data_IF_125905839179
#
_entry.id   IF_125905839179
#
_cell.length_a   1.000
_cell.length_b   1.000
_cell.length_c   1.000
_cell.angle_alpha   90.00
_cell.angle_beta   90.00
_cell.angle_gamma   90.00
#
_symmetry.space_group_name_H-M   'P 1'
#
loop_
_entity.id
_entity.type
_entity.pdbx_description
1 polymer ?
#
# COMPACT_ATOMS: atom_id res chain seq x y z
N UNK A 1 -56.90 6.00 -1.45
CA UNK A 1 -57.57 6.73 -0.40
C UNK A 1 -56.15 7.58 0.14
N UNK A 2 -56.70 8.84 0.96
CA UNK A 2 -55.57 9.97 0.77
C UNK A 2 -54.21 10.25 1.25
N UNK A 3 -53.32 10.69 0.70
CA UNK A 3 -51.49 11.30 1.25
C UNK A 3 -52.26 11.31 2.26
N UNK A 4 -51.40 11.62 3.82
CA UNK A 4 -51.25 12.72 4.70
C UNK A 4 -49.75 13.58 4.41
N UNK A 5 -50.19 14.66 4.09
CA UNK A 5 -49.50 16.00 4.49
C UNK A 5 -48.98 16.58 5.18
N UNK A 6 -47.60 16.12 5.41
CA UNK A 6 -46.92 17.48 7.10
C UNK A 6 -46.64 18.70 6.56
N UNK A 7 -47.72 19.67 6.36
CA UNK A 7 -46.52 20.94 6.38
C UNK A 7 -45.47 21.41 7.25
N UNK A 8 -44.56 22.00 7.32
CA UNK A 8 -43.87 22.94 8.20
C UNK A 8 -44.23 24.24 8.10
N UNK A 9 -44.11 24.56 9.46
CA UNK A 9 -44.58 25.51 9.85
C UNK A 9 -43.24 25.91 10.51
N UNK A 10 -42.00 27.20 10.25
CA UNK A 10 -41.61 27.81 11.25
C UNK A 10 -42.01 28.84 12.09
N UNK A 11 -41.75 28.80 13.33
CA UNK A 11 -41.73 30.20 14.04
C UNK A 11 -40.53 29.84 15.29
N UNK A 12 -39.68 30.85 15.42
CA UNK A 12 -38.77 31.51 16.18
C UNK A 12 -38.70 31.38 17.88
N UNK A 13 -38.18 30.42 18.50
CA UNK A 13 -38.24 31.15 19.94
C UNK A 13 -37.05 30.97 20.53
N UNK A 14 -36.95 32.29 21.48
CA UNK A 14 -36.08 32.85 22.07
C UNK A 14 -35.58 32.20 23.25
N UNK A 15 -34.02 32.82 23.61
CA UNK A 15 -33.52 33.08 25.06
C UNK A 15 -34.25 32.66 26.40
N UNK A 16 -34.36 31.82 26.96
CA UNK A 16 -34.15 32.20 28.28
C UNK A 16 -33.35 31.39 29.68
N UNK A 17 -33.02 32.09 30.23
CA UNK A 17 -32.31 31.13 31.26
C UNK A 17 -32.50 30.56 32.72
N UNK A 18 -32.05 29.97 32.96
CA UNK A 18 -32.44 29.31 34.75
C UNK A 18 -31.36 28.90 34.99
N UNK A 19 -30.87 28.25 36.27
CA UNK A 19 -29.75 29.15 37.48
C UNK A 19 -29.17 27.86 37.79
N UNK A 20 -28.42 28.80 38.76
CA UNK A 20 -26.74 28.27 39.34
C UNK A 20 -27.27 27.53 40.32
N UNK A 21 -26.66 26.14 40.86
CA UNK A 21 -26.20 26.01 42.52
C UNK A 21 -27.27 24.78 43.20
N UNK A 22 -26.94 23.67 43.43
CA UNK A 22 -25.56 23.29 43.53
C UNK A 22 -25.35 21.76 44.78
N UNK A 23 -24.25 21.53 44.43
CA UNK A 23 -23.58 19.90 45.11
C UNK A 23 -23.95 18.39 44.75
N UNK A 24 -23.39 17.51 44.49
CA UNK A 24 -22.53 16.82 45.38
C UNK A 24 -21.25 16.24 44.64
N UNK A 25 -20.20 16.18 45.45
CA UNK A 25 -19.29 15.71 44.52
C UNK A 25 -18.99 13.51 44.90
N UNK A 26 -18.55 13.40 43.54
CA UNK A 26 -18.19 12.05 43.54
C UNK A 26 -16.71 12.00 42.86
N UNK A 27 -15.25 11.99 43.91
CA UNK A 27 -13.98 11.69 43.55
C UNK A 27 -13.98 10.19 43.12
N UNK A 28 -13.72 10.29 42.01
CA UNK A 28 -12.56 9.08 41.52
C UNK A 28 -11.60 8.83 41.42
N UNK A 29 -11.14 7.92 42.49
CA UNK A 29 -9.78 7.94 43.09
C UNK A 29 -8.59 7.13 41.43
N UNK A 30 -7.44 7.90 41.79
CA UNK A 30 -6.56 7.17 40.49
C UNK A 30 -6.12 6.09 41.39
N UNK A 31 -5.84 4.94 40.55
CA UNK A 31 -4.93 4.17 40.93
C UNK A 31 -3.37 4.22 41.06
N UNK A 32 -2.46 3.76 42.05
CA UNK A 32 -1.32 3.54 41.85
C UNK A 32 -0.47 3.09 41.44
N UNK A 33 0.84 2.99 41.08
CA UNK A 33 1.15 2.27 40.04
C UNK A 33 1.81 0.95 40.92
N UNK A 34 1.98 0.17 40.01
CA UNK A 34 2.64 -1.49 40.13
C UNK A 34 3.85 -1.59 40.27
N UNK A 35 4.60 -1.37 41.31
CA UNK A 35 6.09 -2.01 41.73
C UNK A 35 5.64 -3.25 41.68
N UNK A 36 6.23 -4.21 40.81
CA UNK A 36 6.74 -5.27 40.70
C UNK A 36 8.24 -5.74 39.90
N UNK A 37 9.61 -5.69 40.37
CA UNK A 37 10.42 -6.55 41.24
C UNK A 37 10.51 -7.86 40.19
N UNK A 38 11.75 -7.81 39.98
CA UNK A 38 12.27 -9.12 38.99
C UNK A 38 12.86 -10.32 39.94
N UNK A 39 12.61 -11.30 39.58
CA UNK A 39 13.23 -12.54 40.79
C UNK A 39 14.40 -12.87 39.57
N UNK A 40 15.64 -12.67 40.65
CA UNK A 40 16.80 -13.24 40.35
C UNK A 40 16.70 -14.92 40.58
N UNK A 41 16.92 -15.93 39.51
CA UNK A 41 17.18 -16.73 40.16
C UNK A 41 18.28 -17.21 39.10
N UNK A 42 19.26 -17.46 40.84
CA UNK A 42 20.51 -18.43 40.62
C UNK A 42 19.65 -19.52 40.88
N UNK A 43 20.46 -20.32 40.21
CA UNK A 43 20.60 -22.35 39.87
C UNK A 43 21.86 -22.82 40.46
N UNK A 44 22.22 -23.22 41.50
CA UNK A 44 23.53 -23.76 42.09
C UNK A 44 23.46 -25.16 41.21
N UNK A 45 24.96 -25.90 40.81
CA UNK A 45 25.34 -27.09 40.38
C UNK A 45 24.86 -28.09 40.95
N UNK A 46 23.86 -29.38 40.75
CA UNK A 46 24.84 -30.25 40.78
C UNK A 46 24.11 -31.12 40.12
N UNK A 47 24.68 -32.44 39.63
CA UNK A 47 24.67 -33.82 39.28
C UNK A 47 23.74 -34.46 38.23
N UNK A 48 24.45 -35.28 37.24
CA UNK A 48 24.41 -36.40 36.66
C UNK A 48 24.80 -36.35 35.06
N UNK A 49 25.01 -36.74 34.09
CA UNK A 49 25.90 -37.61 33.63
C UNK A 49 24.67 -38.62 33.10
N UNK A 50 25.00 -39.49 31.81
CA UNK A 50 26.22 -39.49 31.00
C UNK A 50 25.61 -39.30 29.61
N UNK A 51 25.79 -38.75 28.27
CA UNK A 51 26.46 -40.30 27.00
C UNK A 51 27.65 -39.52 26.02
N UNK A 52 28.84 -39.71 25.92
CA UNK A 52 29.64 -40.20 25.36
C UNK A 52 29.91 -38.72 24.35
N UNK A 53 31.05 -38.64 24.64
CA UNK A 53 32.39 -38.14 23.66
C UNK A 53 33.07 -39.39 23.41
N UNK A 54 33.71 -39.64 21.99
CA UNK A 54 34.60 -38.01 21.51
C UNK A 54 35.18 -39.05 20.29
N UNK A 55 34.92 -38.50 19.18
CA UNK A 55 36.20 -38.88 17.62
C UNK A 55 37.29 -38.50 18.01
N UNK A 56 38.52 -39.09 17.83
CA UNK A 56 39.78 -39.22 17.24
C UNK A 56 40.63 -40.64 17.22
N UNK A 57 41.33 -40.88 16.62
CA UNK A 57 41.97 -40.79 15.18
C UNK A 57 42.74 -41.86 15.46
N UNK A 58 43.18 -42.28 14.21
CA UNK A 58 44.96 -43.18 13.90
C UNK A 58 44.78 -43.86 12.45
N UNK A 59 45.97 -43.73 12.07
CA UNK A 59 46.46 -43.55 10.60
C UNK A 59 47.21 -44.43 10.49
N UNK A 60 47.50 -45.76 9.34
CA UNK A 60 47.69 -46.56 8.51
C UNK A 60 48.46 -47.66 8.77
N UNK A 61 49.48 -48.59 8.74
CA UNK A 61 49.19 -49.69 7.07
C UNK A 61 49.27 -50.23 6.53
N UNK A 62 49.80 -50.60 5.45
CA UNK A 62 50.38 -52.23 5.03
C UNK A 62 49.62 -53.53 4.91
N UNK A 63 49.10 -53.98 3.30
CA UNK A 63 49.74 -54.95 3.08
C UNK A 63 49.27 -56.77 3.03
N UNK A 64 48.14 -57.32 2.45
CA UNK A 64 48.61 -58.75 2.03
C UNK A 64 47.68 -58.95 1.27
N UNK A 65 48.24 -59.12 -0.46
CA UNK A 65 47.57 -59.95 -1.67
C UNK A 65 47.61 -61.38 -1.24
N UNK A 66 47.11 -62.51 -2.29
CA UNK A 66 47.12 -62.35 -3.38
C UNK A 66 46.30 -63.44 -4.23
N UNK A 67 46.16 -62.79 -5.77
CA UNK A 67 45.69 -64.20 -6.73
C UNK A 67 44.04 -64.42 -6.72
N UNK A 68 43.47 -63.92 -7.91
CA UNK A 68 43.18 -64.75 -9.54
C UNK A 68 43.12 -63.71 -10.91
N UNK A 69 43.72 -63.86 -11.75
CA UNK A 69 43.74 -63.15 -13.31
C UNK A 69 42.57 -64.32 -13.76
N UNK A 70 41.77 -63.56 -14.58
CA UNK A 70 41.96 -63.57 -16.56
C UNK A 70 40.65 -62.74 -17.15
N UNK A 71 40.41 -62.32 -18.21
CA UNK A 71 40.27 -61.49 -18.69
C UNK A 71 38.85 -61.08 -19.77
N UNK A 72 37.82 -60.48 -19.70
CA UNK A 72 37.21 -60.59 -20.98
C UNK A 72 36.59 -59.00 -21.11
N UNK A 73 37.48 -58.59 -22.74
CA UNK A 73 37.22 -57.53 -23.46
C UNK A 73 35.92 -58.07 -24.54
N UNK A 74 34.72 -56.92 -24.51
CA UNK A 74 33.82 -57.40 -25.31
C UNK A 74 32.45 -57.43 -24.71
N UNK A 75 31.67 -56.18 -24.46
CA UNK A 75 30.60 -56.38 -24.82
C UNK A 75 30.07 -54.95 -24.60
N UNK A 76 30.61 -54.34 -25.75
CA UNK A 76 29.68 -52.78 -26.14
C UNK A 76 29.09 -53.23 -27.18
N UNK A 77 27.86 -52.92 -27.63
CA UNK A 77 26.22 -53.13 -28.13
C UNK A 77 25.76 -53.63 -28.15
N UNK A 78 24.63 -53.35 -27.24
CA UNK A 78 23.62 -53.56 -27.82
C UNK A 78 22.54 -53.35 -26.09
N UNK A 79 22.31 -51.99 -26.05
CA UNK A 79 21.18 -51.66 -25.09
C UNK A 79 20.47 -49.68 -25.42
N UNK A 80 21.05 -49.99 -26.69
CA UNK A 80 20.53 -48.12 -27.16
C UNK A 80 19.10 -48.15 -28.23
N UNK A 81 17.96 -48.68 -28.21
CA UNK A 81 16.77 -48.49 -28.35
C UNK A 81 15.80 -49.36 -27.67
N UNK A 82 14.68 -48.36 -27.11
CA UNK A 82 13.57 -48.85 -26.71
C UNK A 82 13.50 -47.80 -25.71
N UNK A 83 13.65 -46.56 -25.02
CA UNK A 83 12.74 -45.37 -24.60
C UNK A 83 12.82 -44.07 -24.87
N UNK A 84 12.49 -43.95 -26.25
CA UNK A 84 12.24 -42.94 -27.10
C UNK A 84 10.89 -42.57 -27.46
N UNK A 85 9.83 -41.86 -26.61
CA UNK A 85 8.24 -42.22 -27.27
C UNK A 85 7.44 -41.94 -25.91
N UNK A 86 8.00 -40.41 -25.70
CA UNK A 86 7.03 -40.05 -24.47
C UNK A 86 7.35 -38.26 -24.54
N UNK A 87 7.71 -37.90 -25.22
CA UNK A 87 8.21 -36.21 -25.79
C UNK A 87 6.90 -36.03 -26.31
N UNK A 88 5.97 -34.75 -26.61
CA UNK A 88 5.29 -34.05 -27.30
C UNK A 88 4.19 -34.83 -26.74
N UNK A 89 3.77 -33.52 -25.33
CA UNK A 89 1.99 -33.27 -25.10
C UNK A 89 2.65 -32.31 -23.94
N UNK A 90 3.36 -30.78 -24.19
CA UNK A 90 3.84 -30.10 -22.82
C UNK A 90 2.66 -29.19 -23.36
N UNK A 91 1.44 -29.69 -22.91
CA UNK A 91 0.00 -28.44 -22.62
C UNK A 91 0.86 -28.02 -21.78
N UNK A 92 1.33 -26.37 -21.97
CA UNK A 92 1.30 -25.48 -20.95
C UNK A 92 0.27 -25.17 -19.90
N UNK A 93 0.28 -26.54 -18.71
CA UNK A 93 -0.34 -26.08 -17.77
C UNK A 93 0.03 -24.93 -17.20
N UNK A 94 -0.73 -23.87 -17.30
CA UNK A 94 -0.52 -22.30 -16.66
C UNK A 94 -0.58 -23.07 -15.10
N UNK A 95 0.31 -22.99 -14.38
CA UNK A 95 0.50 -23.29 -13.09
C UNK A 95 -0.83 -22.45 -12.19
N UNK A 96 -1.55 -23.29 -12.08
CA UNK A 96 -2.93 -23.03 -11.16
C UNK A 96 -1.81 -22.55 -9.74
N UNK A 97 -2.45 -21.33 -9.09
CA UNK A 97 -1.81 -21.33 -8.20
C UNK A 97 -2.63 -21.92 -6.62
N UNK A 98 -1.24 -22.50 -5.54
CA UNK A 98 -1.59 -23.29 -5.29
C UNK A 98 -3.05 -22.73 -4.25
N UNK A 99 -3.49 -23.91 -3.19
CA UNK A 99 -4.32 -23.23 -1.94
C UNK A 99 -4.29 -22.24 -0.92
N UNK A 100 -3.00 -22.22 -0.70
CA UNK A 100 -2.16 -21.33 -0.13
C UNK A 100 -2.50 -19.60 -0.46
N UNK A 101 -2.74 -19.56 -2.29
CA UNK A 101 -2.84 -18.28 -2.98
C UNK A 101 -4.06 -17.75 -2.76
N UNK A 102 -4.98 -19.04 -2.42
CA UNK A 102 -6.77 -18.34 -2.46
C UNK A 102 -7.43 -17.17 -1.62
N UNK A 103 -6.63 -16.85 -0.32
CA UNK A 103 -6.88 -15.81 -0.21
C UNK A 103 -5.52 -14.46 -0.73
N UNK A 104 -5.83 -13.11 -1.42
CA UNK A 104 -5.06 -11.99 -1.58
C UNK A 104 -4.92 -11.29 -0.36
N UNK A 105 -4.34 -10.79 0.53
CA UNK A 105 -4.49 -9.89 1.83
C UNK A 105 -3.79 -9.08 1.17
N UNK A 106 -4.57 -7.74 0.75
CA UNK A 106 -4.08 -6.58 0.77
C UNK A 106 -3.92 -5.13 1.75
N UNK A 107 -2.84 -5.04 2.09
CA UNK A 107 -3.30 -3.50 2.39
C UNK A 107 -3.29 -2.39 1.77
N UNK A 108 -4.02 -1.27 2.26
CA UNK A 108 -4.63 -0.35 1.85
C UNK A 108 -4.85 0.75 2.86
N UNK A 109 -4.25 2.26 2.15
CA UNK A 109 -3.99 3.23 3.02
C UNK A 109 -5.16 3.86 2.85
N UNK A 110 -6.36 5.18 3.13
CA UNK A 110 -6.76 5.64 3.46
C UNK A 110 -6.86 6.67 1.99
N UNK A 111 -6.35 6.47 1.08
CA UNK A 111 -6.66 7.87 0.00
C UNK A 111 -7.21 6.94 -1.06
N UNK A 112 -8.17 7.75 -1.60
CA UNK A 112 -9.23 7.55 -2.74
C UNK A 112 -8.35 7.21 -4.01
N UNK A 113 -7.16 7.02 -4.31
CA UNK A 113 -6.02 6.65 -5.69
C UNK A 113 -6.29 5.27 -5.22
N UNK A 114 -5.40 5.16 -4.09
CA UNK A 114 -5.37 3.62 -3.63
C UNK A 114 -6.55 2.68 -3.27
N UNK A 115 -7.75 3.52 -2.71
CA UNK A 115 -8.99 2.51 -2.52
C UNK A 115 -9.69 2.29 -4.09
N UNK A 116 -9.29 3.18 -5.27
CA UNK A 116 -9.81 3.06 -6.31
C UNK A 116 -9.03 1.62 -6.82
N UNK A 117 -7.99 1.80 -7.36
CA UNK A 117 -6.63 0.90 -7.37
C UNK A 117 -7.17 -0.59 -6.55
N UNK A 118 -7.48 -0.71 -5.66
CA UNK A 118 -7.35 -1.81 -4.59
C UNK A 118 -9.02 -2.08 -5.12
N UNK A 119 -9.79 -1.33 -5.44
CA UNK A 119 -10.76 -2.09 -5.41
C UNK A 119 -11.10 -2.31 -6.92
N UNK A 120 -10.19 -1.98 -7.70
CA UNK A 120 -10.04 -2.55 -9.20
C UNK A 120 -9.62 -4.13 -9.08
N UNK A 121 -8.89 -3.89 -8.21
CA UNK A 121 -7.94 -5.82 -8.04
C UNK A 121 -9.00 -6.31 -7.13
N UNK A 122 -9.96 -5.81 -6.20
CA UNK A 122 -10.67 -6.86 -5.53
C UNK A 122 -11.80 -7.43 -6.44
N UNK A 123 -12.04 -6.66 -7.22
CA UNK A 123 -13.34 -7.46 -8.37
C UNK A 123 -12.70 -8.10 -9.30
N UNK A 124 -11.81 -7.70 -9.77
CA UNK A 124 -10.84 -8.85 -10.89
C UNK A 124 -10.45 -10.09 -10.04
N UNK A 125 -9.94 -10.02 -8.91
CA UNK A 125 -9.55 -11.22 -8.29
C UNK A 125 -10.93 -11.72 -7.48
N UNK A 126 -11.39 -11.63 -6.91
CA UNK A 126 -13.16 -11.98 -6.36
C UNK A 126 -14.04 -13.10 -7.74
N UNK A 127 -13.63 -11.74 -8.98
CA UNK A 127 -14.10 -12.20 -9.92
C UNK A 127 -13.49 -14.38 -11.05
N UNK A 128 -12.14 -13.45 -10.44
CA UNK A 128 -11.57 -14.79 -10.90
C UNK A 128 -11.33 -16.00 -10.16
N UNK A 129 -12.37 -15.95 -8.85
CA UNK A 129 -12.51 -17.16 -7.69
C UNK A 129 -11.60 -16.62 -6.60
N UNK A 130 -10.75 -15.63 -6.71
CA UNK A 130 -10.09 -15.78 -5.12
C UNK A 130 -10.81 -14.89 -4.27
N UNK A 131 -10.29 -14.72 -3.16
CA UNK A 131 -10.76 -14.00 -1.76
C UNK A 131 -10.19 -12.77 -1.88
N UNK A 132 -10.58 -11.69 -2.21
CA UNK A 132 -9.76 -10.61 -1.64
C UNK A 132 -9.81 -10.11 -0.02
N UNK A 133 -9.18 -9.50 0.39
CA UNK A 133 -8.93 -9.17 1.92
C UNK A 133 -8.59 -7.82 2.17
N UNK A 134 -9.24 -6.86 2.07
CA UNK A 134 -8.59 -5.68 2.39
C UNK A 134 -8.32 -4.93 4.54
N UNK A 135 -7.07 -4.71 4.36
CA UNK A 135 -6.63 -4.26 5.85
C UNK A 135 -6.33 -2.76 5.50
N UNK A 136 -7.12 -2.37 5.86
CA UNK A 136 -6.63 0.00 6.40
C UNK A 136 -5.75 0.13 6.77
N UNK A 137 -4.72 0.41 6.80
CA UNK A 137 -3.71 1.06 7.43
C UNK A 137 -2.70 1.58 6.95
N UNK A 138 -1.86 2.64 7.92
CA UNK A 138 -1.20 3.44 7.52
C UNK A 138 0.48 2.55 6.92
N UNK A 139 1.36 3.46 6.31
CA UNK A 139 2.28 2.59 5.14
C UNK A 139 3.23 1.69 5.81
N UNK A 140 3.44 2.16 7.20
CA UNK A 140 4.72 1.28 8.33
C UNK A 140 3.58 0.40 8.41
N UNK A 141 2.56 0.53 9.07
CA UNK A 141 1.78 -0.48 9.32
C UNK A 141 1.52 -2.23 7.93
N UNK A 142 1.14 -1.38 6.67
CA UNK A 142 1.07 -2.16 6.03
C UNK A 142 2.66 -3.31 5.62
N UNK A 143 3.71 -2.49 5.44
CA UNK A 143 4.89 -2.57 5.06
C UNK A 143 5.48 -3.60 6.57
N UNK A 144 5.02 -3.66 7.63
CA UNK A 144 5.78 -4.66 8.61
C UNK A 144 4.34 -5.75 8.68
N UNK A 145 3.22 -5.62 8.05
CA UNK A 145 2.20 -6.37 7.61
C UNK A 145 3.13 -7.94 6.68
N UNK A 146 3.90 -6.81 5.54
CA UNK A 146 3.46 -7.90 4.51
C UNK A 146 5.00 -8.54 5.20
N UNK A 147 6.03 -8.26 6.25
CA UNK A 147 7.46 -9.14 6.47
C UNK A 147 6.76 -10.24 7.44
N UNK A 148 5.77 -9.13 8.17
CA UNK A 148 4.74 -10.83 9.25
C UNK A 148 3.96 -11.56 8.28
N UNK A 149 4.00 -11.52 7.16
CA UNK A 149 2.80 -12.38 6.21
C UNK A 149 1.93 -12.90 6.90
N UNK A 150 1.40 -11.29 7.40
CA UNK A 150 0.12 -11.01 7.66
C UNK A 150 -0.83 -10.36 6.35
N UNK A 151 -0.36 -9.46 5.51
CA UNK A 151 -0.55 -9.04 3.94
C UNK A 151 0.77 -9.61 3.12
N UNK A 152 -0.16 -9.69 1.82
CA UNK A 152 0.73 -10.47 0.27
C UNK A 152 1.27 -8.79 -0.38
N UNK A 153 0.39 -7.86 -0.52
CA UNK A 153 0.60 -6.69 -1.52
C UNK A 153 0.01 -5.51 -0.77
N UNK A 154 0.59 -4.59 -1.85
CA UNK A 154 -0.20 -3.25 -1.47
C UNK A 154 0.33 -2.37 -3.01
N UNK A 155 -0.94 -1.99 -3.36
CA UNK A 155 -0.61 -1.10 -4.94
C UNK A 155 -0.16 0.08 -5.01
N UNK A 156 0.02 0.83 -3.43
CA UNK A 156 0.11 2.30 -3.28
C UNK A 156 1.45 2.73 -2.72
N UNK A 157 2.58 2.21 -3.87
CA UNK A 157 3.83 2.78 -3.07
C UNK A 157 4.20 4.03 -4.21
N UNK A 158 4.02 4.88 -3.75
CA UNK A 158 4.55 6.17 -4.41
C UNK A 158 6.12 6.17 -4.51
N UNK A 159 6.91 6.55 -5.47
CA UNK A 159 8.41 6.96 -5.19
C UNK A 159 8.38 8.05 -6.10
N UNK A 160 9.27 8.95 -5.83
CA UNK A 160 10.01 8.62 -4.38
C UNK A 160 9.58 9.46 -2.87
N UNK A 161 8.77 9.87 -2.90
CA UNK A 161 7.28 10.26 -1.37
C UNK A 161 7.66 9.16 -0.58
N UNK A 162 7.53 7.73 -1.13
CA UNK A 162 7.72 6.66 -0.03
C UNK A 162 9.08 6.04 0.65
N UNK A 163 9.99 6.39 -0.34
CA UNK A 163 11.43 5.95 -0.49
C UNK A 163 11.96 5.90 1.24
N UNK A 164 11.93 6.52 2.13
CA UNK A 164 12.32 6.78 3.17
C UNK A 164 11.68 5.48 3.79
N UNK A 165 10.38 5.80 3.50
CA UNK A 165 9.18 4.80 4.65
C UNK A 165 9.53 3.20 4.43
N UNK A 166 9.93 3.33 2.71
CA UNK A 166 10.20 1.45 2.73
C UNK A 166 11.27 0.93 2.82
N UNK A 167 12.69 2.03 2.96
CA UNK A 167 14.04 1.30 2.66
C UNK A 167 14.49 0.28 3.37
N UNK A 168 14.12 0.40 5.17
CA UNK A 168 14.38 -0.39 5.94
C UNK A 168 13.96 -1.93 5.68
N UNK A 169 12.96 -1.92 4.90
CA UNK A 169 11.94 -3.22 4.34
C UNK A 169 12.63 -4.03 3.41
N UNK A 170 13.23 -3.02 2.53
CA UNK A 170 13.67 -3.47 1.43
C UNK A 170 14.92 -3.86 1.41
N UNK A 171 15.77 -3.31 2.12
CA UNK A 171 16.93 -3.75 2.28
C UNK A 171 17.13 -4.72 3.22
N UNK A 172 16.02 -5.13 4.10
CA UNK A 172 16.60 -6.58 4.79
C UNK A 172 15.52 -7.49 4.04
N UNK A 173 15.17 -6.93 2.55
CA UNK A 173 14.78 -8.18 1.74
C UNK A 173 13.65 -9.04 2.70
N UNK A 174 12.41 -7.39 3.24
CA UNK A 174 10.87 -8.26 3.73
C UNK A 174 10.04 -7.89 3.14
N UNK A 175 10.02 -7.14 1.55
CA UNK A 175 9.29 -6.12 1.12
C UNK A 175 9.78 -6.42 -0.64
N UNK A 176 9.57 -6.64 -1.35
CA UNK A 176 9.69 -6.53 -3.01
C UNK A 176 8.35 -5.71 -3.79
N UNK A 177 9.42 -4.56 -4.18
CA UNK A 177 8.78 -3.72 -5.09
C UNK A 177 8.66 -3.78 -6.61
N UNK A 178 7.78 -4.08 -6.93
CA UNK A 178 7.52 -4.34 -8.37
C UNK A 178 8.47 -3.32 -9.61
N UNK A 179 9.31 -4.09 -10.38
CA UNK A 179 9.99 -3.36 -10.85
C UNK A 179 9.06 -2.16 -12.59
N UNK A 180 8.46 -2.49 -12.71
CA UNK A 180 7.15 -1.74 -13.60
C UNK A 180 6.39 -0.74 -12.44
N UNK A 181 6.17 0.50 -12.76
CA UNK A 181 5.13 1.18 -12.12
C UNK A 181 3.86 0.61 -12.71
N UNK A 182 3.23 0.61 -11.67
CA UNK A 182 0.89 0.66 -12.17
C UNK A 182 0.80 1.43 -12.51
N UNK A 183 1.23 3.30 -12.24
CA UNK A 183 1.11 4.25 -12.42
C UNK A 183 2.40 5.32 -13.29
N UNK A 184 2.96 5.88 -14.02
CA UNK A 184 4.37 6.43 -14.58
C UNK A 184 4.15 7.38 -14.54
N UNK A 185 3.33 8.18 -14.65
CA UNK A 185 2.72 9.87 -14.87
C UNK A 185 2.07 10.39 -13.35
N UNK A 186 2.73 10.67 -12.65
CA UNK A 186 1.96 10.98 -11.31
C UNK A 186 3.08 12.37 -10.90
N UNK A 187 2.67 13.09 -9.94
CA UNK A 187 3.54 14.02 -9.44
C UNK A 187 2.45 13.93 -7.81
N UNK A 188 3.98 14.58 -6.82
CA UNK A 188 2.94 15.09 -5.72
C UNK A 188 3.91 16.04 -5.10
N UNK A 189 3.62 16.82 -4.53
CA UNK A 189 4.29 18.03 -3.86
C UNK A 189 3.42 19.45 -2.84
N UNK A 190 3.92 20.38 -2.43
CA UNK A 190 3.14 20.97 -1.90
C UNK A 190 2.39 22.16 -3.40
N UNK A 191 0.95 22.00 -3.01
CA UNK A 191 0.29 23.51 -3.72
C UNK A 191 -0.55 24.15 -2.80
N UNK A 192 -0.58 25.25 -3.65
CA UNK A 192 -1.75 26.37 -2.89
C UNK A 192 -3.21 26.33 -3.83
N UNK A 193 -4.00 27.24 -3.32
CA UNK A 193 -4.74 27.92 -4.52
C UNK A 193 -4.30 28.46 -5.27
N UNK A 194 -5.13 29.07 -6.57
CA UNK A 194 -4.28 29.82 -7.80
C UNK A 194 -4.64 31.65 -7.06
N UNK A 195 -5.16 32.08 -6.62
CA UNK A 195 -5.25 33.47 -5.88
C UNK A 195 -4.02 33.38 -5.03
N UNK A 196 -3.75 32.53 -4.21
CA UNK A 196 -2.64 32.47 -3.44
C UNK A 196 -1.22 32.34 -4.40
N UNK A 197 -1.47 31.89 -5.09
CA UNK A 197 -0.30 31.59 -6.34
C UNK A 197 -0.03 33.12 -6.72
N UNK A 198 -1.01 33.55 -7.35
CA UNK A 198 -1.63 34.84 -8.01
C UNK A 198 -0.58 36.35 -7.19
N UNK A 199 -1.05 35.98 -5.56
CA UNK A 199 -0.47 36.65 -4.35
C UNK A 199 1.20 37.24 -4.28
N UNK A 200 1.89 36.17 -4.70
CA UNK A 200 2.91 35.95 -5.17
C UNK A 200 3.83 34.21 -4.53
N UNK A 201 2.66 33.40 -3.99
CA UNK A 201 3.43 32.38 -3.17
C UNK A 201 3.61 31.32 -4.20
N UNK A 202 4.65 31.26 -5.13
CA UNK A 202 4.82 30.71 -6.09
C UNK A 202 6.50 29.52 -6.08
N UNK A 203 6.75 30.04 -5.07
CA UNK A 203 8.04 28.50 -4.83
C UNK A 203 7.90 27.93 -3.81
N UNK A 204 8.59 27.07 -3.01
CA UNK A 204 9.06 26.56 -1.63
C UNK A 204 9.49 27.81 -1.19
N UNK A 205 10.31 28.47 -1.26
CA UNK A 205 11.25 29.34 -0.95
C UNK A 205 10.38 30.66 -0.24
N UNK A 206 9.15 31.04 -1.24
CA UNK A 206 8.11 31.88 -0.86
C UNK A 206 7.17 31.54 0.44
N UNK A 207 7.06 30.26 0.56
CA UNK A 207 6.13 29.80 1.85
C UNK A 207 6.40 30.53 3.34
N UNK A 208 8.01 30.57 3.68
CA UNK A 208 8.29 31.63 4.79
C UNK A 208 7.73 32.69 4.80
N UNK A 209 8.00 33.68 3.91
CA UNK A 209 7.32 35.14 3.67
C UNK A 209 5.71 35.37 4.12
N UNK A 210 5.09 33.98 3.26
CA UNK A 210 3.64 34.10 3.85
C UNK A 210 2.97 33.76 4.73
N UNK A 211 4.05 34.07 6.33
CA UNK A 211 3.58 32.79 7.59
C UNK A 211 2.41 33.26 8.40
N UNK A 212 2.25 34.63 8.22
CA UNK A 212 0.81 35.03 9.33
C UNK A 212 0.35 35.00 8.42
N UNK A 213 -0.27 35.17 6.98
CA UNK A 213 -1.28 34.66 6.24
C UNK A 213 -1.67 33.26 6.17
N UNK A 214 -0.43 32.54 6.53
CA UNK A 214 -0.63 30.99 6.61
C UNK A 214 -1.08 30.44 7.78
N UNK A 215 -1.31 31.65 8.81
CA UNK A 215 -1.26 31.05 10.53
C UNK A 215 0.04 30.39 11.11
N UNK A 216 1.04 29.92 10.12
CA UNK A 216 1.91 29.23 10.19
C UNK A 216 1.67 27.82 9.70
N UNK A 217 0.83 27.26 9.32
CA UNK A 217 0.42 26.31 8.77
C UNK A 217 0.95 25.60 7.71
N UNK A 218 1.24 24.16 7.68
CA UNK A 218 1.33 23.26 6.46
C UNK A 218 -0.16 22.26 6.47
N UNK A 219 -1.01 22.02 5.87
CA UNK A 219 -1.70 20.81 5.80
C UNK A 219 -1.38 19.50 5.18
N UNK A 220 -1.24 18.74 5.95
CA UNK A 220 -0.57 17.36 5.50
C UNK A 220 -1.66 16.59 5.68
N UNK A 221 -1.50 14.90 5.53
CA UNK A 221 -2.02 13.78 5.65
C UNK A 221 -2.05 12.96 6.90
N UNK A 222 -1.96 11.60 6.75
CA UNK A 222 -2.43 10.89 8.15
C UNK A 222 -0.44 11.22 8.44
N UNK A 223 -0.67 10.99 10.00
CA UNK A 223 0.54 10.16 10.87
C UNK A 223 1.45 9.39 9.88
N UNK A 224 2.61 9.80 9.68
CA UNK A 224 3.88 8.82 9.22
C UNK A 224 4.02 8.16 7.57
N UNK A 225 2.60 9.02 6.82
CA UNK A 225 2.79 9.31 5.90
C UNK A 225 4.32 9.80 5.04
N UNK A 226 4.63 9.39 4.13
CA UNK A 226 6.09 9.97 2.96
C UNK A 226 5.90 11.69 2.89
N UNK A 227 4.39 11.75 2.51
CA UNK A 227 4.61 13.60 2.24
C UNK A 227 4.77 14.54 3.91
N UNK A 228 4.22 13.53 4.60
CA UNK A 228 4.39 14.29 6.04
C UNK A 228 5.52 14.44 6.67
N UNK A 229 6.26 13.15 6.65
CA UNK A 229 8.03 12.70 7.12
C UNK A 229 8.65 14.01 6.51
N UNK A 230 8.43 14.06 4.93
CA UNK A 230 9.00 15.00 4.39
C UNK A 230 9.02 16.93 4.44
N UNK A 231 7.85 16.62 4.78
CA UNK A 231 7.75 18.52 5.52
C UNK A 231 7.84 18.50 6.60
N UNK A 232 7.74 17.56 7.99
CA UNK A 232 8.29 17.58 9.12
C UNK A 232 9.99 17.94 8.68
N UNK A 233 10.88 17.10 8.17
CA UNK A 233 12.08 17.38 7.83
C UNK A 233 12.61 18.32 7.80
N UNK A 234 11.40 19.24 6.76
CA UNK A 234 12.10 20.33 5.67
C UNK A 234 11.83 21.20 7.34
N UNK A 235 10.54 21.45 8.16
CA UNK A 235 10.53 22.39 9.18
C UNK A 235 11.67 22.15 10.52
N UNK A 236 11.83 20.85 10.63
CA UNK A 236 12.82 20.31 11.77
C UNK A 236 14.33 21.12 11.63
N UNK A 237 14.68 21.08 10.29
CA UNK A 237 16.16 21.47 9.41
C UNK A 237 16.38 23.25 9.03
N UNK A 238 14.82 23.87 9.13
CA UNK A 238 14.59 24.97 9.09
C UNK A 238 14.90 25.22 7.83
N UNK A 239 14.54 24.18 6.62
CA UNK A 239 14.73 24.42 5.13
C UNK A 239 13.98 25.16 4.60
N UNK A 240 14.03 25.88 3.83
CA UNK A 240 13.17 27.26 3.07
C UNK A 240 12.65 28.13 4.49
N UNK A 241 13.35 28.26 5.59
CA UNK A 241 13.10 29.17 6.34
C UNK A 241 11.68 28.48 7.23
N UNK A 242 11.53 27.32 7.38
CA UNK A 242 10.04 26.56 7.88
C UNK A 242 10.10 26.33 9.21
N UNK A 243 11.02 26.50 10.05
CA UNK A 243 11.19 26.34 11.80
C UNK A 243 10.14 26.94 12.15
N UNK A 244 9.25 27.98 11.73
CA UNK A 244 8.14 28.09 12.63
C UNK A 244 6.73 28.14 12.08
N UNK A 245 6.85 27.17 11.18
CA UNK A 245 5.45 26.21 10.78
C UNK A 245 5.54 25.18 11.48
N UNK A 246 4.00 24.68 11.78
CA UNK A 246 3.70 23.30 12.35
C UNK A 246 2.90 22.48 10.97
N UNK A 247 3.36 21.28 10.92
CA UNK A 247 2.30 20.35 10.37
C UNK A 247 1.14 20.38 10.94
N UNK A 248 0.04 20.34 10.14
CA UNK A 248 -1.47 20.07 10.52
C UNK A 248 -1.68 18.59 9.74
N UNK A 249 -2.01 17.43 10.68
CA UNK A 249 -1.61 15.79 10.22
C UNK A 249 -3.44 15.31 10.80
N UNK A 250 -3.47 14.79 9.75
CA UNK A 250 -4.87 14.45 9.59
C UNK A 250 -5.12 13.01 8.63
N UNK A 251 -5.43 13.10 7.26
CA UNK A 251 -5.59 12.17 6.65
C UNK A 251 -6.22 12.99 5.24
N UNK A 252 -6.22 12.20 3.93
CA UNK A 252 -7.14 13.04 2.62
C UNK A 252 -7.79 13.80 2.89
N UNK A 253 -9.00 12.96 3.49
CA UNK A 253 -10.71 13.80 3.62
C UNK A 253 -10.48 14.86 4.80
N UNK A 254 -9.61 14.95 5.48
CA UNK A 254 -9.44 16.00 6.65
C UNK A 254 -8.69 17.49 6.06
N UNK A 255 -7.46 16.72 5.30
CA UNK A 255 -6.88 17.95 4.95
C UNK A 255 -7.67 18.62 3.16
N UNK A 256 -8.79 17.95 2.62
CA UNK A 256 -9.26 18.61 1.88
C UNK A 256 -10.44 19.05 2.09
N UNK A 257 -11.16 18.82 2.66
CA UNK A 257 -12.04 19.53 4.09
C UNK A 257 -11.25 20.89 4.23
N UNK A 258 -10.26 21.06 5.18
CA UNK A 258 -9.23 22.17 5.38
C UNK A 258 -9.33 22.70 4.28
N UNK A 259 -8.58 22.49 3.51
CA UNK A 259 -8.29 23.37 1.86
C UNK A 259 -9.76 23.92 1.70
N UNK A 260 -10.97 23.50 1.52
CA UNK A 260 -12.36 23.56 0.67
C UNK A 260 -12.49 24.52 1.92
N UNK A 261 -12.29 24.48 3.11
CA UNK A 261 -13.03 25.79 4.11
C UNK A 261 -11.92 27.14 3.77
N UNK A 262 -11.07 26.58 3.51
CA UNK A 262 -9.86 27.96 3.39
C UNK A 262 -10.21 28.82 2.39
N UNK A 263 -10.09 27.66 0.60
CA UNK A 263 -10.79 28.13 -0.42
C UNK A 263 -12.48 28.84 -0.21
N UNK A 264 -13.19 28.45 0.44
CA UNK A 264 -14.37 29.48 0.18
C UNK A 264 -14.46 30.62 1.39
N UNK A 265 -13.29 30.56 2.34
CA UNK A 265 -13.49 31.89 3.18
C UNK A 265 -12.36 32.98 2.09
N UNK A 266 -11.28 32.39 1.35
CA UNK A 266 -10.14 33.22 0.69
C UNK A 266 -8.93 33.52 1.59
N UNK A 267 -8.55 32.22 2.52
CA UNK A 267 -8.05 32.58 3.27
C UNK A 267 -6.30 31.44 2.72
N UNK A 268 -5.56 31.92 2.94
CA UNK A 268 -4.22 31.07 2.39
C UNK A 268 -4.51 29.81 3.14
N UNK A 269 -3.60 29.04 2.25
CA UNK A 269 -3.07 27.77 2.44
C UNK A 269 -2.32 26.88 1.89
N UNK A 270 -1.31 26.51 2.00
CA UNK A 270 -0.17 25.76 1.72
C UNK A 270 -0.60 24.01 2.22
N UNK A 271 -0.94 22.65 1.04
CA UNK A 271 -1.01 21.54 1.34
C UNK A 271 -0.15 20.88 0.60
N UNK A 272 -0.26 19.59 0.86
CA UNK A 272 -0.35 18.26 0.47
C UNK A 272 -0.88 18.36 -0.90
N UNK A 273 -0.33 18.37 -2.61
CA UNK A 273 -1.20 18.27 -3.48
C UNK A 273 -0.51 16.91 -4.59
N UNK A 274 -1.06 16.34 -5.52
CA UNK A 274 -0.80 15.24 -6.15
C UNK A 274 -1.45 15.44 -7.23
N UNK A 275 -1.30 14.36 -8.40
CA UNK A 275 -2.07 14.30 -9.39
C UNK A 275 -1.52 12.94 -9.96
N UNK A 276 -2.40 11.75 -10.10
CA UNK A 276 -3.81 12.11 -10.63
C UNK A 276 -4.39 12.10 -9.49
N UNK A 277 -5.90 13.28 -9.36
CA UNK A 277 -6.51 13.03 -7.98
C UNK A 277 -7.51 14.45 -8.26
N UNK A 278 -9.17 14.46 -8.50
CA UNK A 278 -10.52 15.02 -8.41
C UNK A 278 -9.71 16.16 -7.74
N UNK A 279 -8.70 16.74 -6.99
CA UNK A 279 -9.14 18.07 -6.27
C UNK A 279 -8.45 19.09 -7.67
N UNK A 280 -7.17 18.23 -8.26
CA UNK A 280 -6.59 19.50 -9.96
C UNK A 280 -8.16 19.97 -10.58
N UNK A 281 -9.13 19.69 -10.23
CA UNK A 281 -10.48 19.71 -11.84
C UNK A 281 -11.57 20.74 -10.37
N UNK A 282 -11.53 20.27 -9.18
CA UNK A 282 -13.00 20.37 -8.38
C UNK A 282 -12.21 22.19 -7.62
N UNK A 283 -10.66 22.35 -7.65
CA UNK A 283 -10.36 23.56 -7.00
C UNK A 283 -8.91 23.77 -8.03
N UNK A 284 -8.93 25.19 -8.32
CA UNK A 284 -8.46 26.00 -8.91
C UNK A 284 -6.53 26.01 -8.23
N UNK A 285 -5.80 25.51 -8.53
CA UNK A 285 -4.84 25.24 -7.26
C UNK A 285 -3.59 25.30 -8.56
N UNK A 286 -2.59 25.89 -8.05
CA UNK A 286 -1.26 26.03 -8.16
C UNK A 286 -0.15 24.96 -7.54
N UNK A 287 0.53 23.90 -8.35
CA UNK A 287 1.91 23.60 -7.61
C UNK A 287 2.84 23.99 -7.47
N UNK A 288 3.42 24.35 -5.85
CA UNK A 288 5.10 24.84 -6.12
C UNK A 288 6.26 24.62 -6.50
N UNK A 289 7.06 25.48 -6.92
CA UNK A 289 8.22 24.44 -7.19
C UNK A 289 9.63 24.79 -6.87
N UNK A 290 10.73 24.62 -7.26
CA UNK A 290 11.41 24.67 -6.32
C UNK A 290 11.86 24.05 -5.30
N UNK A 291 11.72 22.71 -5.52
CA UNK A 291 11.53 21.56 -4.68
C UNK A 291 12.55 20.55 -4.76
N UNK A 292 13.04 20.54 -5.93
CA UNK A 292 14.01 19.29 -6.29
C UNK A 292 14.72 18.54 -5.38
N UNK A 293 15.14 19.57 -4.36
CA UNK A 293 15.90 18.58 -3.46
C UNK A 293 15.47 17.96 -2.05
N UNK A 294 14.04 17.75 -2.01
CA UNK A 294 12.89 17.81 -1.15
C UNK A 294 11.63 16.38 -1.53
N UNK A 295 11.35 16.99 -2.78
CA UNK A 295 10.60 16.52 -3.60
C UNK A 295 11.11 15.09 -4.74
N UNK A 296 11.93 16.04 -5.22
CA UNK A 296 12.43 14.84 -6.25
C UNK A 296 12.55 15.95 -7.45
N UNK A 297 13.21 15.44 -8.71
CA UNK A 297 13.74 16.37 -10.03
C UNK A 297 12.18 16.47 -10.55
N UNK A 298 11.81 17.65 -11.60
CA UNK A 298 10.30 17.77 -12.22
C UNK A 298 9.51 18.12 -10.98
N UNK A 299 9.93 18.95 -10.23
CA UNK A 299 8.80 19.30 -8.82
C UNK A 299 8.01 18.02 -8.17
N UNK A 300 8.51 16.97 -8.07
CA UNK A 300 8.10 15.75 -7.18
C UNK A 300 7.09 14.68 -8.31
N UNK A 301 7.75 14.92 -9.74
CA UNK A 301 7.61 13.56 -10.59
C UNK A 301 7.64 12.12 -9.66
N UNK A 302 6.40 11.57 -9.46
CA UNK A 302 6.60 10.10 -9.26
C UNK A 302 5.67 9.57 -10.06
N UNK A 303 6.12 7.86 -9.67
CA UNK A 303 5.50 6.94 -10.09
C UNK A 303 4.58 6.16 -9.13
N UNK A 304 3.64 5.54 -9.47
CA UNK A 304 2.83 3.91 -8.55
C UNK A 304 3.65 2.83 -8.58
N UNK A 305 3.95 2.46 -7.70
CA UNK A 305 3.71 0.47 -8.00
C UNK A 305 3.54 -0.08 -7.26
N UNK A 306 3.24 -1.50 -7.39
CA UNK A 306 3.08 -2.38 -6.42
C UNK A 306 3.96 -3.27 -5.40
N UNK A 307 3.62 -3.20 -4.32
CA UNK A 307 4.41 -3.98 -3.28
C UNK A 307 3.99 -5.18 -2.72
N UNK A 308 4.69 -6.25 -3.06
CA UNK A 308 4.60 -7.72 -2.77
C UNK A 308 5.46 -8.36 -1.82
N UNK A 309 4.93 -9.08 -1.44
CA UNK A 309 5.83 -10.20 -0.65
C UNK A 309 6.94 -10.53 -1.17
N UNK A 310 7.96 -10.79 -0.58
CA UNK A 310 9.42 -11.29 -1.80
C UNK A 310 9.34 -12.44 -2.36
N UNK A 311 8.54 -13.39 -1.82
CA UNK A 311 8.42 -14.68 -2.33
C UNK A 311 6.94 -14.70 -3.09
N UNK A 312 6.02 -13.75 -3.88
CA UNK A 312 5.02 -13.67 -3.85
C UNK A 312 4.89 -14.15 -5.62
N UNK A 313 5.74 -13.86 -6.10
CA UNK A 313 5.95 -14.08 -7.69
C UNK A 313 5.93 -15.58 -8.06
N UNK A 314 6.50 -16.36 -6.91
CA UNK A 314 7.31 -17.49 -6.92
C UNK A 314 5.74 -18.62 -6.41
N UNK A 315 5.24 -17.79 -5.31
CA UNK A 315 4.81 -18.75 -4.74
C UNK A 315 2.64 -19.04 -5.52
N UNK A 316 2.47 -17.40 -5.79
CA UNK A 316 1.25 -16.90 -6.67
C UNK A 316 1.31 -16.73 -7.79
N UNK A 317 2.08 -17.61 -8.74
CA UNK A 317 2.38 -16.79 -10.24
C UNK A 317 1.01 -16.33 -10.86
N UNK A 318 -0.30 -16.94 -11.08
CA UNK A 318 -1.39 -16.14 -11.29
C UNK A 318 -1.72 -14.84 -10.83
N UNK A 319 -1.89 -14.82 -9.86
CA UNK A 319 -2.09 -13.33 -9.16
C UNK A 319 -0.82 -12.63 -9.83
N UNK A 320 0.63 -12.81 -9.26
CA UNK A 320 1.44 -12.07 -9.70
C UNK A 320 1.52 -11.36 -11.16
N UNK A 321 0.86 -12.39 -12.14
CA UNK A 321 0.61 -11.83 -13.26
C UNK A 321 -0.59 -10.57 -13.64
N UNK A 322 -1.51 -11.15 -13.05
CA UNK A 322 -2.41 -9.66 -13.03
C UNK A 322 -1.79 -8.60 -12.37
N UNK A 323 -1.20 -8.63 -11.35
CA UNK A 323 -0.38 -7.74 -10.68
C UNK A 323 0.47 -6.77 -11.36
N UNK A 324 1.15 -7.69 -12.25
CA UNK A 324 2.57 -7.07 -13.29
C UNK A 324 1.43 -6.33 -14.73
N UNK A 325 0.38 -6.88 -15.02
CA UNK A 325 -0.54 -6.26 -16.11
C UNK A 325 -1.54 -5.25 -15.85
N UNK A 326 -1.86 -5.22 -14.28
CA UNK A 326 -2.53 -3.95 -13.99
C UNK A 326 -2.36 -2.81 -13.56
N UNK A 327 -2.01 -2.16 -14.74
CA UNK A 327 -1.73 -0.58 -14.65
C UNK A 327 -2.46 0.46 -15.40
N UNK A 328 -2.35 1.41 -14.46
CA UNK A 328 -3.39 2.84 -15.32
C UNK A 328 -2.94 3.74 -15.94
N UNK A 329 -3.44 4.78 -15.91
CA UNK A 329 -2.90 6.21 -16.34
C UNK A 329 -3.71 7.02 -15.50
N UNK A 330 -3.02 8.37 -15.35
CA UNK A 330 -3.91 9.33 -14.19
C UNK A 330 -4.71 9.86 -15.06
N UNK A 331 -5.58 10.10 -16.31
CA UNK A 331 -6.82 9.89 -16.84
C UNK A 331 -7.75 8.62 -15.98
N UNK A 332 -7.13 7.35 -15.96
CA UNK A 332 -8.28 6.35 -15.90
C UNK A 332 -8.17 6.37 -14.44
N UNK A 333 -7.26 6.99 -13.64
CA UNK A 333 -7.23 6.83 -12.25
C UNK A 333 -8.06 8.09 -11.32
N UNK A 334 -7.92 9.00 -12.91
CA UNK A 334 -8.69 9.72 -11.89
C UNK A 334 -10.05 9.90 -12.23
N UNK A 335 -10.68 8.89 -13.55
CA UNK A 335 -12.26 9.04 -13.25
C UNK A 335 -12.40 7.99 -12.43
N UNK A 336 -11.74 7.00 -11.72
CA UNK A 336 -11.70 5.93 -11.40
C UNK A 336 -12.56 6.71 -9.97
N UNK A 337 -11.85 7.70 -9.39
CA UNK A 337 -11.67 8.38 -8.17
C UNK A 337 -13.11 9.23 -8.04
N UNK A 338 -13.41 9.76 -8.63
CA UNK A 338 -14.90 10.79 -8.93
C UNK A 338 -16.08 10.41 -8.38
N UNK A 339 -16.45 9.33 -8.67
CA UNK A 339 -17.70 8.62 -8.33
C UNK A 339 -17.14 8.57 -6.57
N UNK A 340 -16.57 7.74 -6.20
CA UNK A 340 -15.72 6.86 -4.94
C UNK A 340 -15.86 8.61 -4.02
N UNK A 341 -15.22 9.85 -4.42
CA UNK A 341 -15.44 10.60 -3.95
C UNK A 341 -17.29 11.20 -3.36
N UNK A 342 -17.96 11.00 -4.58
CA UNK A 342 -19.41 11.08 -4.26
C UNK A 342 -20.28 9.66 -3.46
N UNK A 343 -19.39 8.75 -2.65
CA UNK A 343 -20.10 8.02 -2.07
C UNK A 343 -20.37 6.64 -2.84
N UNK A 344 -19.84 6.49 -3.81
CA UNK A 344 -19.89 5.29 -4.72
C UNK A 344 -18.82 4.17 -3.98
N UNK A 345 -19.35 2.85 -3.91
CA UNK A 345 -18.18 1.97 -3.47
C UNK A 345 -17.33 1.43 -4.61
N UNK A 346 -15.84 1.85 -3.93
CA UNK A 346 -14.77 1.21 -5.20
C UNK A 346 -15.35 -0.23 -5.74
N UNK A 347 -15.79 -0.98 -5.37
CA UNK A 347 -16.41 -2.23 -5.91
C UNK A 347 -17.40 -1.80 -7.21
N UNK A 348 -18.40 -1.04 -6.74
CA UNK A 348 -19.35 -0.84 -7.88
C UNK A 348 -18.88 0.29 -9.11
N UNK A 349 -18.07 1.18 -9.18
CA UNK A 349 -17.11 1.73 -9.49
C UNK A 349 -15.87 0.70 -10.38
N UNK A 350 -15.46 -0.13 -10.06
CA UNK A 350 -14.82 -1.02 -10.42
C UNK A 350 -15.47 -1.72 -11.49
N UNK A 351 -16.70 -2.66 -10.75
CA UNK A 351 -17.42 -3.36 -11.88
C UNK A 351 -17.94 -2.46 -13.21
N UNK A 352 -18.43 -1.61 -12.68
CA UNK A 352 -18.66 -0.55 -13.86
C UNK A 352 -17.93 0.14 -14.82
N UNK A 353 -16.51 0.13 -14.54
CA UNK A 353 -15.50 0.59 -15.21
C UNK A 353 -15.03 -0.98 -15.90
N UNK A 354 -14.95 -1.78 -15.42
CA UNK A 354 -14.90 -2.99 -16.18
C UNK A 354 -16.05 -3.60 -17.39
N UNK A 355 -17.59 -3.44 -17.74
CA UNK A 355 -18.37 -3.15 -17.92
C UNK A 355 -18.11 -2.32 -19.50
N UNK A 356 -18.01 -1.23 -18.47
CA UNK A 356 -17.24 -0.15 -19.91
C UNK A 356 -16.50 -0.11 -21.05
N UNK A 357 -15.34 -0.39 -20.10
CA UNK A 357 -13.74 -0.99 -21.15
C UNK A 357 -13.73 -1.95 -20.98
N UNK A 358 -14.42 -2.90 -21.92
CA UNK A 358 -13.73 -4.08 -22.19
C UNK A 358 -12.24 -4.58 -22.29
N UNK A 359 -11.59 -3.59 -23.32
CA UNK A 359 -10.45 -3.38 -23.31
C UNK A 359 -9.97 -3.72 -22.23
N UNK A 360 -9.33 -2.82 -21.36
CA UNK A 360 -8.97 -2.71 -20.21
C UNK A 360 -8.60 -4.19 -19.37
N UNK A 361 -10.27 -4.88 -19.51
CA UNK A 361 -10.78 -6.75 -19.16
C UNK A 361 -9.73 -6.94 -19.34
N UNK A 362 -9.62 -7.11 -21.16
CA UNK A 362 -8.95 -8.15 -21.91
C UNK A 362 -7.01 -7.77 -21.64
N UNK A 363 -7.00 -6.44 -21.20
CA UNK A 363 -5.14 -6.58 -21.28
C UNK A 363 -4.71 -6.71 -19.63
N UNK A 364 -5.69 -6.55 -18.82
CA UNK A 364 -5.20 -7.04 -17.03
C UNK A 364 -5.23 -8.86 -16.77
N UNK A 365 -6.47 -9.09 -17.73
CA UNK A 365 -6.40 -10.14 -17.57
C UNK A 365 -5.44 -11.42 -18.64
N UNK A 366 -4.82 -10.59 -19.70
CA UNK A 366 -3.72 -11.17 -20.44
C UNK A 366 -2.77 -12.59 -19.67
N UNK A 367 -3.17 -13.71 -20.06
CA UNK A 367 -2.07 -14.75 -19.18
C UNK A 367 -2.73 -14.81 -18.13
N UNK A 368 -3.80 -14.69 -17.66
CA UNK A 368 -4.30 -14.58 -16.33
C UNK A 368 -5.83 -15.85 -16.36
N UNK A 369 -5.15 -16.85 -14.98
CA UNK A 369 -6.66 -17.98 -15.39
C UNK A 369 -7.33 -17.55 -14.02
N UNK A 370 -8.51 -17.92 -13.88
CA UNK A 370 -9.29 -18.25 -12.60
C UNK A 370 -8.79 -18.80 -12.16
N UNK A 371 -8.79 -18.93 -10.31
CA UNK A 371 -8.30 -19.88 -9.49
C UNK A 371 -8.67 -21.34 -9.86
N UNK A 372 -9.38 -21.94 -10.40
CA UNK A 372 -9.99 -23.12 -11.22
C UNK A 372 -9.23 -23.22 -12.38
N UNK A 373 -8.43 -23.05 -12.68
CA UNK A 373 -7.71 -22.63 -14.21
C UNK A 373 -9.11 -22.59 -15.49
N UNK A 374 -9.70 -21.82 -15.36
CA UNK A 374 -10.43 -21.57 -16.64
C UNK A 374 -9.44 -20.04 -17.14
N UNK A 375 -10.37 -20.22 -18.35
CA UNK A 375 -10.31 -18.64 -19.01
C UNK A 375 -10.80 -17.72 -18.24
N UNK A 376 -9.68 -16.53 -17.86
CA UNK A 376 -10.13 -15.54 -16.92
C UNK A 376 -10.91 -14.11 -16.94
N UNK A 377 -10.49 -13.91 -18.63
CA UNK A 377 -11.32 -12.77 -19.03
C UNK A 377 -13.07 -13.28 -19.47
N UNK A 378 -13.36 -14.69 -19.40
CA UNK A 378 -14.94 -14.93 -19.59
C UNK A 378 -15.38 -15.44 -18.12
N UNK A 379 -14.25 -15.76 -17.03
CA UNK A 379 -15.09 -15.66 -15.76
C UNK A 379 -15.51 -14.69 -14.95
N UNK A 380 -14.44 -13.89 -15.50
CA UNK A 380 -14.85 -12.27 -14.74
C UNK A 380 -15.79 -11.37 -15.78
N UNK A 381 -16.07 -11.24 -16.80
CA UNK A 381 -17.45 -11.38 -17.35
C UNK A 381 -18.31 -11.60 -16.94
N UNK A 382 -18.67 -13.17 -16.71
CA UNK A 382 -19.84 -13.66 -16.60
C UNK A 382 -19.91 -13.01 -14.79
N UNK A 383 -18.96 -12.90 -13.98
CA UNK A 383 -19.26 -12.26 -12.84
C UNK A 383 -19.70 -11.09 -12.77
N UNK A 384 -19.51 -10.19 -14.01
CA UNK A 384 -19.99 -8.70 -14.00
C UNK A 384 -21.42 -8.88 -14.04
N UNK A 385 -22.11 -9.44 -14.51
CA UNK A 385 -23.49 -9.90 -14.89
C UNK A 385 -24.65 -9.61 -13.87
N UNK A 386 -23.89 -10.30 -12.78
CA UNK A 386 -24.36 -10.44 -11.76
C UNK A 386 -24.68 -9.93 -10.61
#
# INVERSE_FOLDING_TARGET
MQPVTLRVTGRRASLEAFPRGAWERSTLELSPPCKTRSPQFTFTLSTLRNVLGTVHEDTGPDNNLPHETLPMKRLFTRCLSTLCGTALLSTSVFANDPASCKTVRMGVVNWTDVIATSGMADVLLNGLGYESKQTSAVQQIIFAGIRDKRLDIFLGYWKPAMDKNIAPFVAANQVKVMDKPSLADAQATLAVPDYVAAAGLKTFADIARFKDRLGGKIYGIEPGSGANTTIKTMIETNHFGLKDFKLIESGEAGMLAAVQRAVNRKEFVVFVGWTPHPMNINMNIAYLTGSEDVYGPNEGAATVSTVTAPDYAERCPNVNRLLENLTFTAAQESQLMVPIMERKTPQDVARQWLRDHPEDLQRWLAGVSSFDGKEGVATVQASLKN
#
